data_IF_313439073548
#
_entry.id   IF_313439073548
#
_cell.length_a   1.000
_cell.length_b   1.000
_cell.length_c   1.000
_cell.angle_alpha   90.00
_cell.angle_beta   90.00
_cell.angle_gamma   90.00
#
_symmetry.space_group_name_H-M   'P 1'
#
loop_
_entity.id
_entity.type
_entity.pdbx_description
1 polymer ?
#
# COMPACT_ATOMS: atom_id res chain seq x y z
N UNK A 1 19.65 19.03 5.08
CA UNK A 1 18.23 19.22 5.72
C UNK A 1 17.19 17.74 5.44
N UNK A 2 16.44 17.46 6.47
CA UNK A 2 15.58 16.52 6.04
C UNK A 2 14.01 16.92 5.71
N UNK A 3 13.57 15.94 4.63
CA UNK A 3 12.65 16.11 3.78
C UNK A 3 11.48 15.42 4.96
N UNK A 4 10.49 16.40 4.97
CA UNK A 4 9.23 15.85 5.39
C UNK A 4 8.57 14.44 4.69
N UNK A 5 8.18 13.08 5.26
CA UNK A 5 7.79 12.49 4.12
C UNK A 5 6.11 12.27 4.97
N UNK A 6 5.10 12.19 3.52
CA UNK A 6 3.77 11.68 3.37
C UNK A 6 3.52 10.11 3.78
N UNK A 7 3.11 9.68 3.76
CA UNK A 7 3.04 7.87 4.67
C UNK A 7 1.36 7.82 4.39
N UNK A 8 0.91 6.81 3.77
CA UNK A 8 -0.54 6.67 2.90
C UNK A 8 -0.96 5.01 3.71
N UNK A 9 -1.60 4.76 4.76
CA UNK A 9 -1.84 3.31 4.67
C UNK A 9 -4.14 3.49 4.69
N UNK A 10 -4.18 2.68 3.35
CA UNK A 10 -5.31 2.02 3.11
C UNK A 10 -5.57 1.16 2.70
N UNK A 11 -7.26 0.67 3.34
CA UNK A 11 -7.63 -1.21 2.21
C UNK A 11 -8.88 -0.38 1.23
N UNK A 12 -9.49 -1.78 0.70
CA UNK A 12 -10.52 -1.42 0.52
C UNK A 12 -11.44 -2.35 0.71
N UNK A 13 -12.69 -2.29 0.49
CA UNK A 13 -13.83 -3.16 1.70
C UNK A 13 -14.36 -3.93 0.31
N UNK A 14 -14.32 -5.40 0.91
CA UNK A 14 -15.51 -5.67 -0.18
C UNK A 14 -16.77 -5.77 -0.71
N UNK A 15 -16.84 -6.46 -1.50
CA UNK A 15 -18.35 -6.30 -2.38
C UNK A 15 -18.53 -5.03 -2.88
N UNK A 16 -17.30 -3.80 -2.54
CA UNK A 16 -17.34 -2.59 -2.97
C UNK A 16 -17.33 -2.17 -5.04
N UNK A 17 -16.74 -0.95 -5.15
CA UNK A 17 -16.86 -1.34 -6.84
C UNK A 17 -15.05 -1.46 -6.82
N UNK A 18 -15.11 -2.42 -7.61
CA UNK A 18 -13.74 -3.42 -7.75
C UNK A 18 -12.73 -1.89 -9.21
N UNK A 19 -13.35 -1.54 -9.38
CA UNK A 19 -12.92 -0.61 -10.50
C UNK A 19 -12.15 0.91 -9.80
N UNK A 20 -12.43 0.93 -8.70
CA UNK A 20 -11.83 1.78 -8.06
C UNK A 20 -10.41 1.31 -7.44
N UNK A 21 -10.44 0.00 -6.77
CA UNK A 21 -9.41 -0.34 -5.83
C UNK A 21 -7.83 0.18 -6.64
N UNK A 22 -8.03 0.00 -7.87
CA UNK A 22 -6.39 0.44 -8.64
C UNK A 22 -6.40 2.03 -8.77
N UNK A 23 -7.41 2.59 -9.38
CA UNK A 23 -7.52 4.02 -9.04
C UNK A 23 -6.71 4.45 -7.99
N UNK A 24 -7.38 3.97 -6.60
CA UNK A 24 -7.17 4.60 -5.33
C UNK A 24 -5.32 4.18 -5.35
N UNK A 25 -5.37 3.20 -5.37
CA UNK A 25 -3.49 2.93 -4.99
C UNK A 25 -2.83 3.67 -6.34
N UNK A 26 -2.93 3.96 -7.37
CA UNK A 26 -2.07 5.10 -7.96
C UNK A 26 -2.33 6.21 -7.44
N UNK A 27 -3.18 6.98 -7.20
CA UNK A 27 -3.43 7.97 -6.41
C UNK A 27 -2.41 7.91 -5.36
N UNK A 28 -2.64 7.39 -4.03
CA UNK A 28 -1.97 7.03 -3.27
C UNK A 28 -0.74 7.10 -3.81
N UNK A 29 -0.20 6.27 -4.03
CA UNK A 29 1.48 6.05 -4.37
C UNK A 29 1.96 7.78 -5.16
N UNK A 30 0.71 8.56 -5.97
CA UNK A 30 1.55 8.95 -6.65
C UNK A 30 1.68 10.56 -5.91
N UNK A 31 0.84 10.23 -5.16
CA UNK A 31 0.57 11.43 -3.49
C UNK A 31 1.61 11.40 -2.11
N UNK A 32 2.00 10.22 -2.10
CA UNK A 32 2.79 9.92 -0.66
C UNK A 32 4.01 9.24 -1.40
N UNK A 33 5.06 9.41 -0.50
CA UNK A 33 6.20 8.85 -0.63
C UNK A 33 6.60 7.09 -0.22
N UNK A 34 5.56 7.07 0.95
CA UNK A 34 5.42 5.77 1.15
C UNK A 34 3.92 5.41 1.10
N UNK A 35 3.14 4.43 0.13
CA UNK A 35 2.04 3.71 0.59
C UNK A 35 1.70 2.58 1.03
N UNK A 36 1.61 1.90 2.41
CA UNK A 36 1.18 0.78 2.81
C UNK A 36 -0.42 0.00 2.46
N UNK A 37 -0.70 -0.79 1.46
CA UNK A 37 -1.65 -1.34 1.11
C UNK A 37 -2.33 -2.57 2.32
N UNK A 38 -3.69 -2.13 2.81
CA UNK A 38 -4.14 -3.53 4.25
C UNK A 38 -5.20 -3.58 3.09
N UNK A 39 -6.08 -5.33 4.35
CA UNK A 39 -7.17 -5.06 4.33
C UNK A 39 -8.04 -4.03 5.09
N UNK A 40 -9.01 -3.84 4.56
CA UNK A 40 -10.00 -2.97 5.29
C UNK A 40 -11.83 -3.26 5.14
N UNK A 41 -11.90 -4.25 5.80
CA UNK A 41 -13.58 -4.76 5.86
C UNK A 41 -13.45 -5.66 4.77
N UNK A 42 -12.95 -6.81 4.68
CA UNK A 42 -13.12 -7.94 3.20
C UNK A 42 -14.28 -8.53 3.36
N UNK A 43 -15.32 -8.73 4.20
CA UNK A 43 -16.67 -9.33 4.08
C UNK A 43 -16.36 -10.73 3.73
N UNK A 44 -16.50 -10.41 2.29
CA UNK A 44 -16.83 -12.86 1.85
C UNK A 44 -15.87 -12.41 1.18
N UNK A 45 -15.02 -11.32 0.09
CA UNK A 45 -13.89 -11.56 -0.35
C UNK A 45 -12.33 -12.10 0.40
N UNK A 46 -11.65 -12.80 -0.46
CA UNK A 46 -10.44 -12.79 0.06
C UNK A 46 -9.53 -11.87 0.23
N UNK A 47 -8.82 -11.16 1.23
CA UNK A 47 -8.01 -9.88 1.08
C UNK A 47 -6.88 -10.14 0.49
N UNK A 48 -6.00 -11.26 0.12
CA UNK A 48 -5.27 -11.05 -1.18
C UNK A 48 -5.95 -10.97 -2.80
N UNK A 49 -6.86 -11.18 -2.80
CA UNK A 49 -7.54 -11.15 -4.28
C UNK A 49 -7.86 -9.38 -4.25
N UNK A 50 -8.81 -8.84 -3.17
CA UNK A 50 -8.82 -7.09 -2.79
C UNK A 50 -7.02 -6.39 -3.07
N UNK A 51 -6.17 -7.14 -2.49
CA UNK A 51 -5.07 -6.37 -2.55
C UNK A 51 -4.32 -6.34 -3.70
N UNK A 52 -4.68 -7.29 -4.75
CA UNK A 52 -3.80 -7.82 -6.17
C UNK A 52 -4.77 -6.86 -7.05
N UNK A 53 -5.34 -6.43 -6.82
CA UNK A 53 -7.06 -5.72 -7.29
C UNK A 53 -6.45 -4.48 -7.24
N UNK A 54 -6.03 -3.90 -5.76
CA UNK A 54 -5.15 -2.96 -5.62
C UNK A 54 -3.71 -2.85 -6.39
N UNK A 55 -2.95 -3.09 -6.07
CA UNK A 55 -1.90 -3.52 -6.96
C UNK A 55 -1.85 -2.95 -8.17
N UNK A 56 -2.73 -3.52 -9.31
CA UNK A 56 -2.91 -3.37 -10.51
C UNK A 56 -2.74 -1.64 -10.83
N UNK A 57 -3.28 -0.98 -10.04
CA UNK A 57 -3.62 0.48 -10.14
C UNK A 57 -1.67 0.87 -10.24
N UNK A 58 -0.66 0.29 -9.96
CA UNK A 58 1.10 0.60 -10.30
C UNK A 58 1.67 -0.41 -11.21
N UNK A 59 0.73 -1.08 -11.74
CA UNK A 59 1.00 -2.15 -13.09
C UNK A 59 1.92 -3.51 -12.43
N UNK A 60 1.51 -4.13 -11.08
CA UNK A 60 2.04 -5.12 -10.62
C UNK A 60 1.11 -5.93 -10.60
N UNK A 61 1.15 -7.28 -10.06
CA UNK A 61 0.27 -8.26 -9.78
C UNK A 61 1.04 -8.90 -8.49
N UNK A 62 0.19 -9.52 -7.16
CA UNK A 62 0.64 -9.86 -6.11
C UNK A 62 1.76 -10.79 -6.37
N UNK A 63 1.65 -11.41 -7.57
CA UNK A 63 2.85 -12.48 -7.92
C UNK A 63 4.25 -11.95 -8.31
N UNK A 64 3.99 -10.84 -9.15
CA UNK A 64 5.39 -10.30 -9.36
C UNK A 64 5.96 -9.21 -7.96
N UNK A 65 4.62 -8.54 -7.24
CA UNK A 65 5.29 -8.10 -5.82
C UNK A 65 6.12 -8.92 -5.13
N UNK A 66 5.49 -10.08 -4.66
CA UNK A 66 6.15 -11.30 -3.72
C UNK A 66 7.58 -11.57 -4.38
N UNK A 67 8.19 -11.88 -5.35
CA UNK A 67 9.34 -12.55 -5.97
C UNK A 67 10.00 -11.17 -5.65
N UNK A 68 9.94 -9.78 -5.28
CA UNK A 68 10.67 -8.96 -4.63
C UNK A 68 10.87 -9.07 -3.15
N UNK A 69 9.96 -9.86 -1.90
CA UNK A 69 9.92 -10.04 -1.21
C UNK A 69 11.48 -11.03 -0.96
N UNK A 70 11.88 -11.76 -1.49
CA UNK A 70 12.43 -12.74 -0.70
C UNK A 70 14.45 -12.09 -1.13
N UNK A 71 14.59 -11.15 -1.45
CA UNK A 71 15.76 -9.97 -0.85
C UNK A 71 15.66 -8.59 -0.16
N UNK A 72 14.19 -8.68 0.72
CA UNK A 72 13.92 -7.69 1.74
C UNK A 72 13.83 -6.22 0.80
N UNK A 73 13.95 -6.76 -0.82
CA UNK A 73 13.98 -5.24 -1.63
C UNK A 73 12.39 -5.03 -2.78
N UNK A 74 11.71 -4.16 -2.00
CA UNK A 74 10.54 -3.69 -2.60
C UNK A 74 10.49 -2.75 -3.78
N UNK A 75 9.71 -3.74 -5.04
CA UNK A 75 10.23 -3.05 -6.41
C UNK A 75 9.68 -1.47 -6.03
N UNK A 76 10.94 -0.83 -6.73
CA UNK A 76 10.28 1.19 -6.78
C UNK A 76 9.52 1.34 -7.98
N UNK A 77 9.12 2.25 -7.42
CA UNK A 77 7.92 3.01 -8.60
C UNK A 77 8.64 3.67 -9.23
N UNK A 78 8.36 4.30 -10.36
CA UNK A 78 9.13 4.69 -11.49
C UNK A 78 9.23 6.25 -11.02
N UNK A 79 8.15 6.34 -10.05
CA UNK A 79 7.97 8.29 -9.43
C UNK A 79 9.52 8.16 -8.09
N UNK A 80 9.83 6.71 -8.11
CA UNK A 80 10.71 7.17 -6.99
C UNK A 80 10.08 6.30 -5.73
N UNK A 81 8.63 6.43 -5.52
CA UNK A 81 7.91 6.34 -4.22
C UNK A 81 7.34 4.46 -3.99
N UNK A 82 7.76 4.54 -2.48
CA UNK A 82 7.47 3.07 -1.90
C UNK A 82 5.83 3.03 -1.69
N UNK A 83 5.72 1.37 -2.23
CA UNK A 83 4.71 0.47 -1.94
C UNK A 83 4.98 -0.93 -1.06
N UNK A 84 3.97 -1.18 0.06
CA UNK A 84 4.28 -2.41 0.85
C UNK A 84 3.43 -2.37 1.54
N UNK A 85 3.07 -3.91 1.23
CA UNK A 85 1.51 -4.66 1.56
C UNK A 85 1.61 -5.54 3.14
N UNK A 86 0.78 -4.93 3.80
CA UNK A 86 0.36 -5.70 4.89
C UNK A 86 -1.28 -6.30 5.02
N UNK A 87 -1.73 -7.14 5.05
CA UNK A 87 -2.87 -7.88 4.78
C UNK A 87 -3.88 -7.63 6.34
N UNK A 88 -2.64 -7.58 7.33
CA UNK A 88 -3.63 -7.41 8.66
C UNK A 88 -3.03 -5.80 8.90
N UNK A 89 -4.15 -5.14 9.05
CA UNK A 89 -4.13 -3.73 9.39
C UNK A 89 -3.74 -3.07 10.75
N UNK A 90 -3.62 -3.70 11.35
CA UNK A 90 -2.51 -3.08 13.14
C UNK A 90 -1.17 -3.28 12.45
N UNK A 91 -1.05 -4.91 11.60
CA UNK A 91 0.79 -4.38 11.14
C UNK A 91 1.06 -3.13 10.68
N UNK A 92 0.12 -3.10 9.62
CA UNK A 92 0.26 -2.18 8.49
C UNK A 92 0.57 -0.38 9.11
N UNK A 93 -0.39 -0.18 10.07
CA UNK A 93 -0.25 0.93 10.90
C UNK A 93 0.98 0.83 11.86
N UNK A 94 1.43 -0.17 12.41
CA UNK A 94 2.35 -0.15 13.40
C UNK A 94 3.59 0.10 11.94
N UNK A 95 4.12 -0.44 11.26
CA UNK A 95 5.00 -0.40 10.40
C UNK A 95 5.01 1.15 9.93
N UNK A 96 3.61 1.90 9.41
CA UNK A 96 4.13 3.08 9.32
C UNK A 96 4.69 4.01 10.25
N UNK A 97 4.35 3.75 11.79
CA UNK A 97 4.75 4.57 12.78
C UNK A 97 5.78 4.15 12.61
N UNK A 98 6.87 2.90 12.61
CA UNK A 98 7.71 2.56 13.29
C UNK A 98 8.66 2.68 11.69
N UNK A 99 8.30 3.18 10.77
CA UNK A 99 9.02 4.33 9.69
C UNK A 99 9.08 5.50 9.57
N UNK A 100 8.37 6.07 9.78
CA UNK A 100 7.50 7.37 10.39
C UNK A 100 8.98 8.00 11.44
N UNK A 101 9.32 9.38 10.87
CA UNK A 101 10.21 10.13 11.84
C UNK A 101 9.47 11.14 12.55
N UNK A 102 10.27 12.25 13.28
CA UNK A 102 9.48 13.20 13.72
C UNK A 102 9.30 14.02 12.74
N UNK A 103 8.32 14.82 12.60
CA UNK A 103 7.54 15.96 11.46
C UNK A 103 7.15 14.75 10.34
N UNK A 104 7.25 13.64 9.96
CA UNK A 104 6.24 13.06 9.14
C UNK A 104 4.87 13.16 9.26
N UNK A 105 4.11 12.73 8.57
CA UNK A 105 2.46 12.82 8.54
C UNK A 105 2.51 11.66 7.82
N UNK A 106 1.68 10.81 8.50
CA UNK A 106 1.39 9.66 8.65
C UNK A 106 -1.23 9.26 8.62
N UNK A 107 -1.15 9.36 7.53
CA UNK A 107 -2.53 8.67 7.34
C UNK A 107 -3.06 7.39 7.31
N UNK A 108 -4.28 6.91 7.75
CA UNK A 108 -4.86 6.18 7.88
C UNK A 108 -6.54 6.07 7.46
#
# INVERSE_FOLDING_TARGET
MQTLSFLCIFGCAGESDRGKRPMMTKIATDKSDVTILTSDNPKTEDPLDILDDMLAGVGWTMQEYLKHGENDYYPPLPNGNRIFLHDIRRVAVRCAVAMGKEGDIVVR
#
